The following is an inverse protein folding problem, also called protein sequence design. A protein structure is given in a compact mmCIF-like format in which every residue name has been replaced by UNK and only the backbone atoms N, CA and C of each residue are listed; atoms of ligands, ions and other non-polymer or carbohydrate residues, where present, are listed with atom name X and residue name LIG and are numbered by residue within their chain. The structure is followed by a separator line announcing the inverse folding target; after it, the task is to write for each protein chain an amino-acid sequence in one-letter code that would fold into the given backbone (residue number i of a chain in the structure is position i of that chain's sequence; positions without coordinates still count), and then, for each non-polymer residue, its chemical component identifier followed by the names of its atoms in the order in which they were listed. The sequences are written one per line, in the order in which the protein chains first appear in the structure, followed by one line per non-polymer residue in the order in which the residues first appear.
data_IF_783451795558
#
_entry.id   IF_783451795558
#
_cell.length_a   1.000
_cell.length_b   1.000
_cell.length_c   1.000
_cell.angle_alpha   90.00
_cell.angle_beta   90.00
_cell.angle_gamma   90.00
#
_symmetry.space_group_name_H-M   'P 1'
#
loop_
_entity.id
_entity.type
_entity.pdbx_description
1 polymer ?
#
# COMPACT_ATOMS: atom_id res chain seq x y z
N UNK A 1 -1.20 19.85 -13.70
CA UNK A 1 -0.07 18.64 -14.59
C UNK A 1 1.10 19.70 -15.68
N UNK A 2 2.04 19.96 -15.53
CA UNK A 2 2.76 20.94 -16.07
C UNK A 2 3.58 20.61 -17.19
N UNK A 3 3.51 21.59 -17.99
CA UNK A 3 5.14 21.34 -19.09
C UNK A 3 6.45 22.04 -19.01
N UNK A 4 6.45 22.20 -17.74
CA UNK A 4 7.58 23.02 -17.00
C UNK A 4 7.78 23.23 -15.58
N UNK A 5 6.77 22.79 -14.72
CA UNK A 5 6.90 22.65 -13.56
C UNK A 5 6.94 20.74 -12.89
N UNK A 6 7.93 21.23 -12.00
CA UNK A 6 8.05 19.65 -10.92
C UNK A 6 6.72 19.73 -9.99
N UNK A 7 5.79 18.77 -10.20
CA UNK A 7 4.38 18.73 -9.19
C UNK A 7 4.93 18.04 -7.92
N UNK A 8 4.21 19.07 -7.07
CA UNK A 8 5.18 19.08 -5.21
C UNK A 8 4.64 17.49 -4.98
N UNK A 9 5.27 17.09 -4.30
CA UNK A 9 4.90 15.29 -3.79
C UNK A 9 4.15 15.05 -2.58
N UNK A 10 2.97 14.86 -2.84
CA UNK A 10 1.85 15.27 -1.75
C UNK A 10 2.28 13.92 -0.62
N UNK A 11 2.85 14.41 0.45
CA UNK A 11 3.10 13.70 1.83
C UNK A 11 2.08 12.45 2.25
N UNK A 12 2.33 11.30 1.92
CA UNK A 12 1.58 10.03 2.01
C UNK A 12 1.02 10.17 3.85
N UNK A 13 0.21 10.49 4.43
CA UNK A 13 -0.29 10.26 5.51
C UNK A 13 0.26 8.69 6.01
N UNK A 14 0.97 8.55 6.99
CA UNK A 14 0.74 7.21 7.67
C UNK A 14 -0.72 6.67 7.83
N UNK A 15 -0.61 5.22 7.35
CA UNK A 15 -1.40 4.25 7.35
C UNK A 15 -2.23 4.73 9.12
N UNK A 16 -3.17 4.57 9.46
CA UNK A 16 -3.84 5.26 10.76
C UNK A 16 -3.30 3.07 11.35
N UNK A 17 -3.77 2.32 10.87
CA UNK A 17 -3.66 0.86 11.85
C UNK A 17 -2.07 0.44 11.22
N UNK A 18 -1.09 1.15 11.08
CA UNK A 18 0.32 0.24 10.67
C UNK A 18 0.90 0.75 10.77
N UNK A 19 1.30 2.43 10.73
CA UNK A 19 1.68 3.79 10.78
C UNK A 19 2.91 3.92 10.15
N UNK A 20 2.52 2.85 8.96
CA UNK A 20 3.78 2.68 8.37
C UNK A 20 3.57 2.95 6.06
N UNK A 21 4.64 4.30 6.00
CA UNK A 21 4.31 4.62 5.07
C UNK A 21 4.73 4.15 3.50
N UNK A 22 5.06 2.80 3.62
CA UNK A 22 5.00 1.79 2.76
C UNK A 22 4.33 0.98 2.63
N UNK A 23 3.25 0.70 3.30
CA UNK A 23 2.08 0.05 3.41
C UNK A 23 0.72 0.55 2.46
N UNK A 24 0.91 2.10 3.54
CA UNK A 24 0.10 3.11 2.58
C UNK A 24 0.45 3.48 1.21
N UNK A 25 1.64 3.28 1.09
CA UNK A 25 1.64 3.69 -0.72
C UNK A 25 1.44 1.99 -1.54
N UNK A 26 0.81 0.91 -0.67
CA UNK A 26 0.64 -0.26 -1.48
C UNK A 26 -0.78 -0.09 -1.30
N UNK A 27 -1.51 -0.13 -0.64
CA UNK A 27 -2.49 0.25 -0.25
C UNK A 27 -3.26 1.09 -1.47
N UNK A 28 -2.86 2.16 -1.34
CA UNK A 28 -3.28 3.10 -2.72
C UNK A 28 -2.95 2.81 -4.03
N UNK A 29 -1.69 2.12 -4.44
CA UNK A 29 -1.79 1.46 -5.79
C UNK A 29 -2.72 0.18 -6.42
N UNK A 30 -3.19 -0.88 -4.93
CA UNK A 30 -3.99 -1.95 -5.09
C UNK A 30 -5.37 -1.60 -5.27
N UNK A 31 -5.87 0.22 -4.54
CA UNK A 31 -6.91 0.34 -4.35
C UNK A 31 -7.87 1.16 -6.06
N UNK A 32 -8.46 -0.15 -6.17
CA UNK A 32 -9.07 0.11 -7.36
C UNK A 32 -10.89 0.79 -6.79
N UNK A 33 -11.21 1.70 -7.72
CA UNK A 33 -12.46 2.62 -7.41
C UNK A 33 -12.94 3.19 -6.62
N UNK A 34 -11.62 3.41 -5.73
CA UNK A 34 -11.62 3.88 -4.66
C UNK A 34 -12.29 3.40 -3.24
N UNK A 35 -12.38 2.05 -3.34
CA UNK A 35 -12.48 1.44 -2.43
C UNK A 35 -11.72 0.65 -1.36
N UNK A 36 -11.29 1.41 -0.29
CA UNK A 36 -10.14 1.52 0.75
C UNK A 36 -10.24 0.20 1.66
N UNK A 37 -11.50 0.00 1.94
CA UNK A 37 -11.96 -1.02 2.78
C UNK A 37 -11.00 -2.24 2.38
N UNK A 38 -12.41 -2.74 0.89
CA UNK A 38 -11.53 -3.67 0.00
C UNK A 38 -9.84 -3.81 -0.21
N UNK A 39 -9.26 -2.99 0.06
CA UNK A 39 -7.83 -2.77 -0.51
C UNK A 39 -6.90 -3.72 0.96
N UNK A 40 -7.68 -2.92 1.98
CA UNK A 40 -7.26 -3.52 2.93
C UNK A 40 -7.48 -5.00 3.36
N UNK A 41 -8.56 -5.48 3.28
CA UNK A 41 -8.90 -7.03 3.43
C UNK A 41 -8.32 -7.83 2.72
N UNK A 42 -8.06 -7.45 1.29
CA UNK A 42 -7.05 -8.03 0.45
C UNK A 42 -5.45 -8.11 0.91
N UNK A 43 -5.03 -6.93 1.47
CA UNK A 43 -3.64 -7.17 2.26
C UNK A 43 -3.51 -7.45 3.17
N UNK A 44 -4.64 -7.75 4.30
CA UNK A 44 -4.63 -8.61 5.66
C UNK A 44 -4.60 -9.78 5.53
N UNK A 45 -5.39 -10.70 4.25
CA UNK A 45 -6.14 -11.33 4.12
C UNK A 45 -5.04 -12.53 3.52
N UNK A 46 -3.97 -11.52 2.26
CA UNK A 46 -2.69 -12.03 1.86
C UNK A 46 -2.09 -12.38 2.91
N UNK A 47 -1.71 -11.64 4.23
CA UNK A 47 -0.30 -11.67 4.95
C UNK A 47 -0.67 -12.93 5.67
N UNK A 48 -2.03 -13.77 5.81
CA UNK A 48 -2.45 -15.06 6.26
C UNK A 48 -2.71 -15.98 5.15
N UNK A 49 -2.55 -15.88 3.93
CA UNK A 49 -2.17 -16.66 2.57
C UNK A 49 -0.70 -17.63 2.49
N UNK A 50 -0.84 -18.83 2.51
CA UNK A 50 0.49 -19.81 2.53
C UNK A 50 1.49 -18.88 1.30
N UNK A 51 0.90 -18.53 0.25
CA UNK A 51 1.41 -18.27 -1.52
C UNK A 51 2.69 -17.17 -0.94
N UNK A 52 2.18 -16.07 -0.38
CA UNK A 52 3.24 -14.88 0.01
C UNK A 52 4.53 -15.93 0.99
N UNK A 53 4.42 -16.41 2.02
CA UNK A 53 5.22 -17.28 3.00
C UNK A 53 5.94 -18.01 2.22
N UNK A 54 5.50 -18.45 1.34
CA UNK A 54 7.32 -19.17 0.56
C UNK A 54 8.56 -18.82 0.51
N UNK A 55 8.79 -17.20 0.68
CA UNK A 55 10.28 -16.67 0.70
C UNK A 55 10.35 -16.30 1.14
N UNK A 56 10.84 -16.88 2.79
CA UNK A 56 11.49 -15.85 3.60
C UNK A 56 12.58 -16.98 4.49
N UNK A 57 13.20 -17.03 4.07
CA UNK A 57 14.81 -17.70 4.16
C UNK A 57 15.45 -16.04 4.39
N UNK A 58 15.54 -15.78 5.43
CA UNK A 58 16.31 -14.14 5.49
C UNK A 58 17.90 -15.03 6.37
N UNK A 59 18.88 -15.54 5.69
CA UNK A 59 20.25 -15.63 6.40
C UNK A 59 20.64 -14.03 6.48
#
# INVERSE_FOLDING_TARGET
MSRRGTAEEKTAKSDPIYRNRLVNILVNRILKHGKKSLAYQILYKEKHLPFVRKRKNRN
#
